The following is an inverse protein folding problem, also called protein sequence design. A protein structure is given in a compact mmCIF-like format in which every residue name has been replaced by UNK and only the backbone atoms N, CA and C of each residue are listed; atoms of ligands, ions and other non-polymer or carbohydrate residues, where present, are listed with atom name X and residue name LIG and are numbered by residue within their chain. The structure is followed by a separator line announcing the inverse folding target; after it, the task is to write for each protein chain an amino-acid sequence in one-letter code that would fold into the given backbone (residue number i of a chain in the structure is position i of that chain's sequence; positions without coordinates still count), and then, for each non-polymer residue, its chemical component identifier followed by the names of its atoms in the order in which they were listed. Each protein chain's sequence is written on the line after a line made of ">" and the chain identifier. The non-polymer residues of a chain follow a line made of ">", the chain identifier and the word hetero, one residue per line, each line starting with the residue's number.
data_IF_596631751361
#
_entry.id   IF_596631751361
#
_cell.length_a   1.000
_cell.length_b   1.000
_cell.length_c   1.000
_cell.angle_alpha   90.00
_cell.angle_beta   90.00
_cell.angle_gamma   90.00
#
_symmetry.space_group_name_H-M   'P 1'
#
loop_
_entity.id
_entity.type
_entity.pdbx_description
1 polymer ?
#
# COMPACT_ATOMS: atom_id res chain seq x y z
N UNK A 1 20.56 2.17 15.13
CA UNK A 1 20.41 2.77 13.26
C UNK A 1 19.36 2.42 12.50
N UNK A 2 18.86 2.31 11.61
CA UNK A 2 17.91 2.18 10.63
C UNK A 2 19.48 2.26 9.47
N UNK A 3 20.21 0.94 8.91
CA UNK A 3 20.76 0.79 7.99
C UNK A 3 20.58 0.03 7.05
N UNK A 4 19.52 1.03 5.97
CA UNK A 4 18.67 0.21 4.95
C UNK A 4 19.48 0.18 3.60
N UNK A 5 19.87 -0.17 2.71
CA UNK A 5 19.88 -0.42 1.47
C UNK A 5 18.75 -0.74 0.31
N UNK A 6 17.78 -0.71 0.68
CA UNK A 6 16.63 -0.96 0.51
C UNK A 6 15.28 -0.76 0.86
N UNK A 7 14.56 0.16 0.81
CA UNK A 7 13.12 0.84 1.26
C UNK A 7 12.11 0.46 0.24
N UNK A 8 11.58 -0.55 1.12
CA UNK A 8 9.98 -1.49 0.16
C UNK A 8 8.41 -0.67 0.60
N UNK A 9 8.44 0.37 0.00
CA UNK A 9 7.26 0.79 0.49
C UNK A 9 5.36 -0.01 0.04
N UNK A 10 4.65 -0.06 0.81
CA UNK A 10 3.10 -0.36 0.31
C UNK A 10 2.65 1.01 -0.12
N UNK A 11 1.73 1.32 -1.14
CA UNK A 11 1.09 1.64 -1.66
C UNK A 11 0.09 2.40 -1.13
N UNK A 12 -1.36 2.23 -1.09
CA UNK A 12 -2.41 2.46 -0.65
C UNK A 12 -2.89 2.43 0.54
N UNK A 13 -3.03 3.97 1.41
CA UNK A 13 -2.88 3.96 2.90
C UNK A 13 -1.45 4.18 3.55
N UNK A 14 -0.27 3.76 2.87
CA UNK A 14 1.33 4.31 2.75
C UNK A 14 1.30 5.45 2.43
N UNK A 15 1.65 5.51 1.20
CA UNK A 15 2.12 7.02 0.00
C UNK A 15 1.15 7.23 -0.14
N UNK A 16 -0.25 6.72 -0.34
CA UNK A 16 -1.38 7.76 -0.76
C UNK A 16 -2.59 7.14 -0.48
N UNK A 17 -3.14 8.39 -0.17
CA UNK A 17 -4.57 8.25 0.40
C UNK A 17 -5.68 8.08 -0.57
N UNK A 18 -5.81 6.86 -1.37
CA UNK A 18 -6.42 6.53 -2.58
C UNK A 18 -7.79 5.80 -2.36
N UNK A 19 -8.32 5.98 -1.18
CA UNK A 19 -9.85 5.43 -0.48
C UNK A 19 -11.14 6.30 -1.38
N UNK A 20 -10.87 7.59 -1.49
CA UNK A 20 -11.80 8.38 -2.00
C UNK A 20 -12.26 7.98 -3.74
N UNK A 21 -10.97 7.54 -4.40
CA UNK A 21 -11.20 7.11 -5.47
C UNK A 21 -11.93 5.78 -5.46
N UNK A 22 -11.48 4.88 -4.87
CA UNK A 22 -11.91 3.77 -4.25
C UNK A 22 -13.33 3.56 -3.90
N UNK A 23 -13.94 4.50 -2.80
CA UNK A 23 -15.36 4.40 -3.04
C UNK A 23 -15.98 4.85 -3.93
N UNK A 24 -15.98 5.78 -4.77
CA UNK A 24 -16.10 6.03 -5.70
C UNK A 24 -16.45 4.97 -7.02
N UNK A 25 -15.47 4.44 -6.90
CA UNK A 25 -15.34 2.66 -7.95
C UNK A 25 -16.61 2.01 -7.07
N UNK A 26 -16.56 1.68 -6.24
CA UNK A 26 -17.34 0.62 -5.33
C UNK A 26 -18.65 1.03 -5.40
N UNK A 27 -18.78 2.37 -5.32
CA UNK A 27 -20.31 3.00 -5.23
C UNK A 27 -20.80 3.03 -6.72
N UNK A 28 -20.09 2.94 -7.66
CA UNK A 28 -20.47 2.92 -9.19
C UNK A 28 -20.69 1.57 -9.59
N UNK A 29 -19.96 0.35 -8.62
CA UNK A 29 -20.19 -0.72 -8.97
C UNK A 29 -21.42 -1.30 -8.59
N UNK A 30 -21.57 -0.91 -7.08
CA UNK A 30 -23.03 -1.34 -6.65
C UNK A 30 -23.93 -0.31 -7.20
N UNK A 31 -24.10 0.70 -7.93
CA UNK A 31 -25.21 1.07 -8.37
C UNK A 31 -25.38 0.41 -10.29
N UNK A 32 -24.59 0.11 -10.76
CA UNK A 32 -24.56 -1.21 -11.65
C UNK A 32 -25.51 -2.34 -11.57
N UNK A 33 -25.69 -2.52 -10.22
CA UNK A 33 -25.97 -3.73 -9.85
C UNK A 33 -27.40 -3.51 -8.91
N UNK A 34 -27.63 -1.70 -9.18
CA UNK A 34 -28.90 -1.49 -8.51
C UNK A 34 -28.61 -1.59 -6.96
N UNK A 35 -27.72 -1.56 -6.45
CA UNK A 35 -27.54 -1.62 -4.35
C UNK A 35 -27.15 -0.38 -4.32
N UNK A 36 -27.42 -0.30 -3.40
CA UNK A 36 -27.19 0.88 -2.33
C UNK A 36 -25.88 1.34 -2.19
N UNK A 37 -25.30 2.38 -2.02
CA UNK A 37 -23.83 3.05 -2.06
C UNK A 37 -23.62 2.88 -0.72
N UNK A 38 -22.28 1.86 -0.87
CA UNK A 38 -21.25 1.23 0.66
C UNK A 38 -21.06 3.02 1.38
N UNK A 39 -20.60 4.06 0.47
CA UNK A 39 -20.07 5.33 1.42
C UNK A 39 -18.30 4.90 1.57
N UNK A 40 -17.80 5.90 1.71
CA UNK A 40 -16.70 6.35 1.67
C UNK A 40 -15.83 5.87 3.25
N UNK A 41 -16.56 5.72 4.43
CA UNK A 41 -16.32 5.41 6.07
C UNK A 41 -16.37 3.51 5.56
N UNK A 42 -17.04 3.22 5.38
CA UNK A 42 -17.48 1.60 5.05
C UNK A 42 -15.51 0.88 3.74
N UNK A 43 -15.66 1.84 2.74
CA UNK A 43 -15.07 1.37 1.67
C UNK A 43 -13.29 1.87 2.93
N UNK A 44 -13.46 2.71 3.51
CA UNK A 44 -11.62 2.70 3.99
C UNK A 44 -11.58 1.46 5.26
N UNK A 45 -12.57 1.06 5.82
CA UNK A 45 -11.88 -0.05 6.75
C UNK A 45 -11.98 -1.53 5.92
N UNK A 46 -12.53 -1.65 4.41
CA UNK A 46 -12.14 -2.79 3.70
C UNK A 46 -11.13 -2.74 2.92
N UNK A 47 -10.39 -1.67 2.53
CA UNK A 47 -9.54 -1.45 2.03
C UNK A 47 -7.81 -2.67 2.69
N UNK A 48 -7.17 -3.11 1.82
CA UNK A 48 -5.58 -3.29 2.73
C UNK A 48 -5.60 -4.36 1.94
N UNK A 49 -6.33 -5.49 1.69
CA UNK A 49 -6.89 -7.25 1.27
C UNK A 49 -6.76 -7.02 -0.49
N UNK A 50 -6.48 -6.18 -1.25
CA UNK A 50 -6.79 -6.03 -2.27
C UNK A 50 -8.14 -6.01 -3.29
N UNK A 51 -8.44 -5.84 -4.03
CA UNK A 51 -9.73 -5.48 -4.86
C UNK A 51 -10.64 -6.32 -4.43
N UNK A 52 -10.25 -7.36 -5.05
CA UNK A 52 -11.62 -9.15 -4.96
C UNK A 52 -12.32 -8.95 -3.41
N UNK A 53 -11.18 -8.76 -2.64
CA UNK A 53 -11.60 -8.63 -1.41
C UNK A 53 -12.60 -7.81 -1.03
N UNK A 54 -12.30 -6.02 -1.27
CA UNK A 54 -12.81 -5.00 -1.09
C UNK A 54 -14.42 -5.48 -1.91
N UNK A 55 -13.93 -5.56 -3.19
CA UNK A 55 -15.52 -5.92 -3.74
C UNK A 55 -16.33 -7.09 -3.00
N UNK A 56 -16.26 -7.91 -2.39
CA UNK A 56 -16.74 -8.97 -2.16
C UNK A 56 -17.16 -8.38 -0.22
N UNK A 57 -16.74 -7.70 0.36
CA UNK A 57 -17.53 -6.66 1.42
C UNK A 57 -18.23 -6.05 1.19
N UNK A 58 -18.13 -5.08 0.04
CA UNK A 58 -19.17 -4.50 -0.50
C UNK A 58 -20.15 -4.86 -0.86
N UNK A 59 -20.10 -5.97 -1.74
CA UNK A 59 -21.39 -6.95 -1.68
C UNK A 59 -22.03 -7.91 -0.46
N UNK A 60 -21.30 -7.90 0.08
CA UNK A 60 -21.76 -8.74 1.67
C UNK A 60 -22.65 -7.13 2.81
N UNK A 61 -21.74 -6.20 2.41
CA UNK A 61 -22.61 -4.94 2.87
C UNK A 61 -23.92 -4.36 2.57
N UNK A 62 -24.16 -4.85 0.97
CA UNK A 62 -25.15 -4.55 0.78
C UNK A 62 -26.47 -5.87 0.27
N UNK A 63 -25.91 -6.76 1.46
CA UNK A 63 -26.40 -8.21 1.65
C UNK A 63 -26.68 -9.39 0.13
N UNK A 64 -25.55 -9.06 -0.80
CA UNK A 64 -25.81 -9.82 -1.66
C UNK A 64 -25.03 -10.97 -1.63
N UNK A 65 -25.27 -12.18 -2.27
CA UNK A 65 -24.53 -13.34 -2.02
C UNK A 65 -22.86 -13.10 -3.22
N UNK A 66 -21.88 -13.68 -2.65
CA UNK A 66 -21.27 -13.74 -4.11
C UNK A 66 -20.62 -14.51 -5.16
N UNK A 67 -22.24 -14.95 -5.64
CA UNK A 67 -22.67 -15.61 -6.93
C UNK A 67 -22.00 -14.75 -7.74
N UNK A 68 -21.84 -13.31 -7.83
CA UNK A 68 -21.56 -12.10 -8.89
C UNK A 68 -20.20 -11.87 -8.42
N UNK A 69 -19.33 -12.53 -7.58
CA UNK A 69 -18.18 -11.66 -7.11
C UNK A 69 -17.51 -11.08 -8.52
N UNK A 70 -17.21 -12.47 -9.57
CA UNK A 70 -15.85 -12.21 -10.32
C UNK A 70 -16.53 -10.81 -11.40
N UNK A 71 -18.15 -11.26 -11.99
CA UNK A 71 -18.83 -9.56 -12.59
C UNK A 71 -18.67 -8.54 -11.98
N UNK A 72 -18.31 -8.43 -10.62
CA UNK A 72 -18.54 -7.26 -9.96
C UNK A 72 -17.52 -6.84 -9.98
N UNK A 73 -16.45 -7.69 -9.53
CA UNK A 73 -14.89 -7.39 -9.39
C UNK A 73 -14.85 -6.88 -11.31
N UNK A 74 -14.68 -6.96 -12.05
CA UNK A 74 -14.73 -6.58 -13.42
C UNK A 74 -15.47 -5.15 -13.32
N UNK A 75 -16.65 -5.06 -13.32
CA UNK A 75 -17.61 -3.70 -13.06
C UNK A 75 -16.45 -2.92 -12.44
N UNK A 76 -16.17 -2.95 -11.08
CA UNK A 76 -15.11 -2.62 -10.21
C UNK A 76 -13.90 -1.70 -10.89
N UNK A 77 -13.52 -2.58 -11.27
CA UNK A 77 -11.89 -2.32 -11.90
C UNK A 77 -11.72 -1.68 -12.94
N UNK A 78 -13.16 -1.97 -13.66
CA UNK A 78 -13.14 -0.88 -14.86
C UNK A 78 -13.56 1.00 -14.30
N UNK A 79 -14.66 0.78 -13.32
CA UNK A 79 -15.21 2.13 -12.11
C UNK A 79 -14.09 2.75 -11.90
N UNK A 80 -13.01 1.76 -11.33
CA UNK A 80 -11.62 2.23 -10.62
C UNK A 80 -11.18 3.26 -11.70
N UNK A 81 -10.48 2.27 -12.91
CA UNK A 81 -9.67 2.95 -14.01
C UNK A 81 -10.53 4.30 -14.31
N UNK A 82 -11.58 4.35 -14.50
CA UNK A 82 -12.20 5.41 -15.02
C UNK A 82 -12.55 7.14 -13.98
N UNK A 83 -11.80 6.61 -12.61
CA UNK A 83 -11.88 7.72 -11.88
C UNK A 83 -10.33 8.60 -11.61
N UNK A 84 -9.78 8.09 -12.90
CA UNK A 84 -8.12 8.93 -13.36
C UNK A 84 -7.38 8.97 -12.07
N UNK A 85 -7.69 8.28 -10.76
CA UNK A 85 -6.74 8.90 -9.79
C UNK A 85 -7.38 10.73 -9.04
N UNK A 86 -8.84 10.61 -9.45
CA UNK A 86 -8.80 12.32 -9.58
C UNK A 86 -8.98 12.60 -8.18
N UNK A 87 -9.55 11.80 -6.92
CA UNK A 87 -9.80 12.37 -5.44
C UNK A 87 -8.74 11.68 -4.79
N UNK A 88 -7.72 10.87 -5.42
CA UNK A 88 -6.34 10.65 -4.27
C UNK A 88 -5.63 11.40 -4.38
N UNK A 89 -4.71 11.64 -3.04
CA UNK A 89 -3.67 12.38 -2.96
C UNK A 89 -2.31 11.58 -1.92
N UNK A 90 -1.38 12.05 -2.44
CA UNK A 90 0.09 12.17 -1.79
C UNK A 90 -0.15 12.25 -0.52
N UNK A 91 0.07 11.19 0.53
CA UNK A 91 0.32 11.90 1.84
C UNK A 91 1.57 13.05 1.90
N UNK A 92 1.13 13.90 3.05
CA UNK A 92 2.09 15.39 3.22
C UNK A 92 3.72 14.58 3.71
N UNK A 93 4.55 14.82 2.97
CA UNK A 93 5.88 14.76 2.72
C UNK A 93 6.45 13.54 2.42
N UNK A 94 5.60 12.70 1.24
CA UNK A 94 6.05 11.64 0.57
C UNK A 94 7.01 12.22 -0.17
N UNK A 95 7.02 13.18 -1.13
CA UNK A 95 7.94 13.24 -2.16
C UNK A 95 9.21 14.10 -1.79
N UNK A 96 9.27 14.59 -0.43
CA UNK A 96 10.41 15.13 0.61
C UNK A 96 11.24 13.58 1.28
N UNK A 97 10.14 12.33 1.44
CA UNK A 97 11.02 11.54 1.55
C UNK A 97 11.79 10.60 0.81
N UNK A 98 11.17 10.35 -0.80
CA UNK A 98 11.42 9.97 -1.63
C UNK A 98 12.21 10.31 -1.86
N UNK A 99 12.75 11.77 -2.31
CA UNK A 99 13.94 12.24 -2.81
C UNK A 99 15.33 12.28 -1.90
N UNK A 100 15.43 12.50 -0.23
CA UNK A 100 15.67 12.41 0.52
C UNK A 100 16.44 10.89 0.34
N UNK A 101 16.01 10.22 0.17
CA UNK A 101 16.19 8.34 0.37
C UNK A 101 17.16 7.96 -1.00
N UNK A 102 16.66 9.18 -1.98
CA UNK A 102 17.49 8.58 -3.70
C UNK A 102 18.64 9.23 -3.66
N UNK A 103 18.82 10.88 -2.65
CA UNK A 103 19.90 11.23 -2.63
C UNK A 103 21.12 10.58 -1.38
N UNK A 104 20.37 9.56 -1.06
CA UNK A 104 21.36 8.72 -0.15
C UNK A 104 21.91 7.28 -1.08
N UNK A 105 21.69 7.22 -2.25
CA UNK A 105 21.68 5.92 -3.59
C UNK A 105 20.91 4.89 -2.68
N UNK A 106 19.91 4.58 -1.29
CA UNK A 106 18.66 4.02 -1.05
C UNK A 106 17.99 3.60 -2.19
N UNK A 107 17.94 2.06 -2.37
CA UNK A 107 16.68 1.64 -3.81
C UNK A 107 15.41 2.00 -2.62
N UNK A 108 14.46 1.91 -3.53
CA UNK A 108 13.24 1.90 -3.58
C UNK A 108 12.24 0.97 -4.27
N UNK A 109 11.45 1.07 -3.76
CA UNK A 109 10.40 -0.56 -4.09
C UNK A 109 9.19 -0.54 -3.78
N UNK A 110 7.95 -1.02 -4.76
CA UNK A 110 7.11 -0.88 -4.03
C UNK A 110 6.24 -2.55 -4.06
N UNK A 111 5.49 -3.44 -2.89
CA UNK A 111 5.28 -4.07 -2.59
C UNK A 111 3.85 -4.09 -2.08
N UNK A 112 2.61 -3.77 -3.06
CA UNK A 112 1.40 -3.80 -2.67
C UNK A 112 0.34 -4.59 -3.16
N UNK A 113 -0.91 -4.51 -2.31
CA UNK A 113 -1.77 -5.80 -2.87
C UNK A 113 -2.84 -5.34 -4.04
N UNK A 114 -2.60 -3.92 -4.37
CA UNK A 114 -3.31 -3.21 -5.27
C UNK A 114 -3.00 -3.98 -6.99
N UNK A 115 -4.51 -4.03 -7.44
CA UNK A 115 -3.47 -4.99 -9.08
C UNK A 115 -2.84 -4.08 -9.59
N UNK A 116 -1.98 -4.54 -10.28
CA UNK A 116 -0.28 -4.41 -11.25
C UNK A 116 -0.63 -3.26 -12.23
N UNK A 117 -1.90 -3.20 -12.77
CA UNK A 117 -2.42 -2.04 -13.89
C UNK A 117 -2.72 -1.29 -13.70
N UNK A 118 -2.70 -0.59 -12.23
CA UNK A 118 -3.43 0.71 -11.54
C UNK A 118 -2.06 1.54 -10.82
N UNK A 119 -0.93 0.37 -10.60
CA UNK A 119 -0.03 1.63 -9.99
C UNK A 119 1.05 2.20 -10.52
N UNK A 120 1.61 1.94 -12.14
CA UNK A 120 2.24 2.85 -12.95
C UNK A 120 1.55 4.14 -12.73
N UNK A 121 0.27 4.17 -13.80
CA UNK A 121 -0.47 5.31 -13.67
C UNK A 121 -0.56 6.20 -12.91
N UNK A 122 -1.01 5.67 -11.47
CA UNK A 122 -1.38 6.75 -10.59
C UNK A 122 0.22 7.65 -10.10
N UNK A 123 1.52 6.56 -9.89
CA UNK A 123 2.48 7.23 -10.03
C UNK A 123 3.18 8.33 -10.35
N UNK A 124 2.36 8.29 -11.89
CA UNK A 124 2.97 8.93 -13.10
C UNK A 124 2.02 9.87 -12.77
N UNK A 125 0.64 10.07 -12.52
CA UNK A 125 -0.08 11.36 -12.06
C UNK A 125 0.37 11.78 -10.81
N UNK A 126 1.28 11.80 -9.59
CA UNK A 126 1.63 11.96 -8.88
C UNK A 126 3.33 12.51 -8.98
N UNK A 127 3.69 12.13 -10.32
CA UNK A 127 5.39 12.35 -10.56
C UNK A 127 6.34 11.63 -9.90
N UNK A 128 6.25 10.39 -8.80
CA UNK A 128 6.99 9.87 -8.03
C UNK A 128 7.28 8.62 -8.54
N UNK A 129 7.36 7.62 -10.19
CA UNK A 129 7.43 6.68 -10.77
C UNK A 129 8.98 6.78 -10.96
N UNK A 130 9.49 7.87 -11.08
CA UNK A 130 11.15 8.13 -11.14
C UNK A 130 11.99 7.64 -9.94
N UNK A 131 11.09 7.36 -8.71
CA UNK A 131 12.32 7.02 -7.50
C UNK A 131 12.07 5.15 -7.49
N UNK A 132 10.89 4.61 -8.00
CA UNK A 132 11.10 2.99 -7.77
C UNK A 132 11.86 2.39 -8.91
N UNK A 133 12.99 2.20 -8.43
CA UNK A 133 13.38 0.78 -9.23
C UNK A 133 12.37 -0.50 -9.63
N UNK A 134 11.68 -1.13 -8.90
CA UNK A 134 10.54 -1.95 -8.80
C UNK A 134 9.58 -2.04 -8.01
N UNK A 135 8.34 -2.32 -9.05
CA UNK A 135 7.00 -2.19 -8.66
C UNK A 135 6.05 -3.40 -8.90
N UNK A 136 5.75 -4.08 -7.46
CA UNK A 136 5.32 -5.37 -7.54
C UNK A 136 3.24 -5.17 -7.00
N UNK A 137 2.88 -5.13 -7.82
CA UNK A 137 1.30 -5.33 -7.51
C UNK A 137 0.91 -6.69 -7.17
N UNK A 138 -0.52 -6.62 -6.63
CA UNK A 138 -0.91 -7.99 -5.95
C UNK A 138 -1.46 -9.07 -6.62
N UNK A 139 -1.32 -8.65 -7.83
CA UNK A 139 -1.26 -9.61 -9.16
C UNK A 139 -0.15 -10.02 -9.86
N UNK A 140 0.71 -9.29 -9.63
CA UNK A 140 2.12 -9.57 -10.09
C UNK A 140 2.61 -11.10 -10.49
N UNK A 141 2.30 -11.58 -8.59
CA UNK A 141 2.84 -12.89 -8.67
C UNK A 141 1.70 -13.73 -7.98
N UNK A 142 1.40 -15.15 -7.71
CA UNK A 142 0.45 -15.92 -7.42
C UNK A 142 -0.02 -15.64 -6.20
N UNK A 143 0.95 -15.43 -5.05
CA UNK A 143 0.16 -14.99 -3.76
C UNK A 143 0.25 -13.57 -3.45
N UNK A 144 0.23 -12.87 -2.47
CA UNK A 144 0.24 -11.62 -1.77
C UNK A 144 0.21 -11.46 -0.44
N UNK A 145 0.96 -10.24 -0.12
CA UNK A 145 0.92 -9.84 1.53
C UNK A 145 -0.44 -10.30 2.30
N UNK A 146 -0.60 -10.85 3.17
CA UNK A 146 0.84 -11.37 4.03
C UNK A 146 1.77 -12.24 3.31
N UNK A 147 1.49 -13.20 2.33
CA UNK A 147 2.49 -13.78 2.26
C UNK A 147 3.64 -13.29 1.61
N UNK A 148 5.18 -13.67 2.59
CA UNK A 148 6.67 -12.77 2.22
C UNK A 148 6.86 -12.63 0.62
N UNK A 149 6.59 -13.66 0.04
CA UNK A 149 7.12 -13.85 -1.52
C UNK A 149 7.41 -12.54 -2.42
N UNK A 150 6.33 -11.37 -2.43
CA UNK A 150 6.72 -10.11 -3.05
C UNK A 150 7.76 -9.32 -2.46
N UNK A 151 8.38 -9.23 -1.20
CA UNK A 151 9.72 -9.05 -0.94
C UNK A 151 10.72 -9.64 -1.09
N UNK A 152 11.07 -11.25 -0.86
CA UNK A 152 11.82 -11.89 -1.41
C UNK A 152 12.29 -11.74 -2.94
N UNK A 153 11.32 -11.28 -4.04
CA UNK A 153 10.89 -10.92 -5.60
C UNK A 153 12.05 -9.80 -5.18
N UNK A 154 11.57 -8.52 -4.96
CA UNK A 154 11.94 -7.68 -4.95
C UNK A 154 13.91 -7.89 -4.44
N UNK A 155 14.12 -8.33 -3.43
CA UNK A 155 15.10 -8.40 -2.86
C UNK A 155 15.89 -9.24 -3.66
N UNK A 156 15.99 -10.36 -4.43
CA UNK A 156 16.32 -10.99 -5.34
C UNK A 156 16.80 -10.00 -6.51
N UNK A 157 15.42 -9.65 -6.97
CA UNK A 157 16.23 -8.58 -8.33
C UNK A 157 16.86 -7.47 -7.86
N UNK A 158 16.90 -6.52 -5.91
CA UNK A 158 17.86 -6.04 -6.08
C UNK A 158 19.26 -6.63 -5.62
N UNK A 159 19.13 -7.71 -5.51
CA UNK A 159 20.87 -8.67 -4.99
C UNK A 159 21.32 -8.45 -3.75
N UNK A 160 20.06 -8.15 -2.96
CA UNK A 160 19.93 -7.60 -1.15
C UNK A 160 19.37 -8.80 -0.50
N UNK A 161 20.12 -9.13 0.50
CA UNK A 161 19.24 -9.83 1.61
C UNK A 161 17.90 -9.05 2.07
N UNK A 162 17.28 -9.66 2.83
CA UNK A 162 15.96 -9.42 3.31
C UNK A 162 16.70 -8.39 4.73
N UNK A 163 17.36 -8.85 5.69
CA UNK A 163 18.04 -7.92 6.58
C UNK A 163 19.01 -6.91 6.10
N UNK A 164 19.23 -6.40 4.89
CA UNK A 164 19.47 -5.16 4.03
C UNK A 164 18.09 -3.95 4.09
N UNK A 165 17.23 -4.28 3.93
CA UNK A 165 15.80 -4.44 3.83
C UNK A 165 14.50 -3.80 4.26
N UNK A 166 14.23 -2.45 4.47
CA UNK A 166 12.74 -2.29 5.52
C UNK A 166 11.51 -2.29 4.56
N UNK A 167 10.31 -2.89 5.09
CA UNK A 167 9.43 -2.68 4.85
C UNK A 167 8.81 -1.40 5.70
N UNK A 168 7.87 -0.77 4.59
CA UNK A 168 7.11 0.35 5.29
C UNK A 168 5.61 0.10 4.39
N UNK A 169 4.89 -0.04 5.43
CA UNK A 169 3.21 -0.14 5.33
C UNK A 169 2.54 0.71 6.51
N UNK A 170 1.34 0.40 6.07
CA UNK A 170 -0.04 0.92 7.37
C UNK A 170 -0.66 -0.55 7.41
N UNK A 171 -0.83 -1.18 7.24
CA UNK A 171 -1.60 -2.63 7.42
C UNK A 171 -0.93 -3.70 8.19
N UNK A 172 -1.77 -4.60 9.12
CA UNK A 172 -1.17 -6.32 9.52
C UNK A 172 -0.29 -7.14 8.22
N UNK A 173 -1.04 -6.80 7.20
CA UNK A 173 -0.14 -7.35 5.68
C UNK A 173 0.94 -7.39 5.51
N UNK A 174 1.31 -5.87 6.08
CA UNK A 174 2.74 -5.08 5.53
C UNK A 174 3.21 -5.66 6.66
N UNK A 175 3.48 -5.72 7.73
CA UNK A 175 3.99 -6.21 9.10
C UNK A 175 4.16 -7.80 9.06
N UNK A 176 3.18 -8.71 8.77
CA UNK A 176 3.41 -9.77 8.76
C UNK A 176 4.06 -10.37 7.82
N UNK A 177 3.73 -9.83 6.13
CA UNK A 177 4.88 -10.44 4.94
C UNK A 177 6.00 -9.61 5.00
N UNK A 178 6.50 -8.55 6.06
CA UNK A 178 7.85 -8.76 6.56
C UNK A 178 8.49 -9.25 7.61
N UNK A 179 8.22 -9.55 8.82
CA UNK A 179 8.56 -10.46 9.62
C UNK A 179 8.37 -12.03 9.19
N UNK A 180 7.64 -12.50 8.75
CA UNK A 180 8.03 -13.78 7.60
C UNK A 180 9.10 -13.61 7.08
N UNK A 181 9.36 -12.15 6.31
CA UNK A 181 10.56 -12.33 5.23
C UNK A 181 12.00 -12.10 6.43
N UNK A 182 11.85 -12.19 7.63
CA UNK A 182 12.93 -11.84 8.76
C UNK A 182 13.55 -10.53 8.38
N UNK A 183 12.98 -9.17 7.74
CA UNK A 183 13.34 -8.37 7.20
C UNK A 183 12.66 -7.23 8.36
N UNK A 184 13.41 -5.96 8.57
CA UNK A 184 13.14 -5.15 9.28
C UNK A 184 11.53 -4.25 8.61
N UNK A 185 10.88 -3.92 9.92
CA UNK A 185 9.58 -2.92 9.45
C UNK A 185 9.22 -1.94 9.96
N UNK A 186 8.20 -1.00 9.66
CA UNK A 186 7.56 0.39 9.96
C UNK A 186 6.30 0.70 9.66
N UNK A 187 5.54 0.43 10.87
CA UNK A 187 3.86 0.89 10.81
C UNK A 187 3.86 1.96 10.77
N UNK A 188 3.03 2.89 10.03
CA UNK A 188 2.54 4.25 9.68
C UNK A 188 1.22 3.83 10.25
N UNK A 189 1.09 5.27 11.52
CA UNK A 189 -0.71 5.30 11.80
C UNK A 189 -1.24 6.23 11.15
N UNK A 190 -1.08 6.65 10.20
CA UNK A 190 -1.77 7.79 9.12
C UNK A 190 -2.85 6.92 7.89
N UNK A 191 -2.24 5.25 7.80
CA UNK A 191 -3.34 4.87 6.91
C UNK A 191 -4.67 3.99 7.21
N UNK A 192 -5.07 2.97 6.40
CA UNK A 192 -6.48 2.47 6.95
C UNK A 192 -6.23 1.58 8.07
N UNK A 193 -5.22 1.37 8.60
CA UNK A 193 -5.04 0.57 9.95
C UNK A 193 -5.65 1.17 11.40
N UNK A 194 -6.55 2.60 11.26
CA UNK A 194 -6.89 2.92 12.23
C UNK A 194 -7.94 2.45 13.02
N UNK A 195 -7.87 1.98 14.70
CA UNK A 195 -8.88 1.86 15.14
C UNK A 195 -8.21 0.06 15.57
N UNK A 196 -7.23 -0.54 14.98
CA UNK A 196 -6.37 -1.56 15.12
C UNK A 196 -5.53 -1.23 16.24
N UNK A 197 -5.11 -2.38 17.64
CA UNK A 197 -4.58 -2.60 18.17
C UNK A 197 -3.27 -2.75 17.47
N UNK A 198 -2.37 -1.81 17.50
CA UNK A 198 -0.99 -1.66 16.63
C UNK A 198 -0.11 -1.98 17.41
N UNK A 199 -0.37 -2.61 18.78
CA UNK A 199 0.61 -2.81 19.79
C UNK A 199 1.26 -3.99 20.02
N UNK A 200 0.21 -5.49 19.23
CA UNK A 200 0.59 -6.97 19.04
C UNK A 200 0.86 -6.99 17.54
N UNK A 201 1.23 -6.41 16.87
CA UNK A 201 1.69 -6.66 15.26
C UNK A 201 2.84 -7.13 15.00
N UNK A 202 4.05 -6.86 16.00
CA UNK A 202 5.44 -7.17 16.16
C UNK A 202 6.14 -6.07 14.91
N UNK A 203 5.61 -4.92 14.92
CA UNK A 203 6.13 -3.93 13.90
C UNK A 203 7.43 -3.27 14.90
N UNK A 204 8.74 -3.31 14.08
CA UNK A 204 9.92 -2.96 14.69
C UNK A 204 9.81 -1.48 15.22
N UNK A 205 9.49 -0.39 14.68
CA UNK A 205 8.84 0.85 14.24
C UNK A 205 7.81 1.00 14.07
N UNK A 206 6.66 1.96 15.24
CA UNK A 206 5.72 2.20 15.13
C UNK A 206 5.36 3.96 14.68
N UNK A 207 5.58 3.92 14.12
CA UNK A 207 5.74 5.92 13.41
C UNK A 207 4.21 6.71 13.11
N UNK A 208 3.89 8.27 13.65
CA UNK A 208 2.37 8.29 13.03
C UNK A 208 2.13 8.90 12.10
N UNK A 209 3.41 9.28 10.71
CA UNK A 209 3.13 9.33 9.24
C UNK A 209 4.20 9.60 8.91
N UNK A 210 4.81 9.72 7.63
CA UNK A 210 5.27 9.78 6.73
C UNK A 210 6.66 11.42 6.99
N UNK A 211 6.09 11.87 7.29
CA UNK A 211 6.78 13.19 8.20
C UNK A 211 7.75 12.58 9.39
N UNK A 212 6.85 12.25 10.15
CA UNK A 212 7.82 11.30 11.73
C UNK A 212 8.60 10.64 10.42
N UNK A 213 8.66 9.52 9.69
CA UNK A 213 9.51 8.93 9.22
C UNK A 213 10.51 9.36 8.46
N UNK A 214 10.32 10.60 7.73
CA UNK A 214 11.62 11.47 7.29
C UNK A 214 12.15 12.27 8.11
N UNK A 215 11.99 12.81 9.04
CA UNK A 215 12.31 13.41 10.59
C UNK A 215 13.52 11.87 11.24
N UNK A 216 13.00 10.92 11.43
CA UNK A 216 13.64 9.83 11.94
C UNK A 216 14.40 9.30 11.50
N UNK A 217 14.16 9.37 10.18
CA UNK A 217 15.34 8.28 9.08
C UNK A 217 16.63 10.32 8.38
N UNK A 218 16.54 11.17 8.63
CA UNK A 218 17.25 12.40 8.10
C UNK A 218 17.85 12.50 9.81
N UNK A 219 17.36 12.38 11.00
CA UNK A 219 18.23 12.47 12.74
C UNK A 219 19.06 11.11 12.68
N UNK A 220 19.17 9.90 11.77
CA UNK A 220 20.18 8.99 11.87
C UNK A 220 21.15 8.92 11.13
N UNK A 221 21.21 10.46 9.92
CA UNK A 221 22.10 10.43 8.72
C UNK A 221 23.59 11.89 9.68
N UNK A 222 22.84 12.13 10.35
CA UNK A 222 23.87 13.44 10.98
C UNK A 222 24.62 12.63 12.54
N UNK A 223 24.78 11.69 12.44
CA UNK A 223 25.64 10.71 13.57
C UNK A 223 26.61 9.85 13.17
N UNK A 224 27.24 10.42 11.81
CA UNK A 224 28.57 9.69 11.57
C UNK A 224 29.69 11.15 11.58
N UNK A 225 29.81 11.47 12.37
CA UNK A 225 31.45 12.27 12.36
C UNK A 225 32.16 11.46 13.51
#
# INVERSE_FOLDING_TARGET
>A
MLEAKLVIFDLDGTLIDSVPDLAVAVDNMLAHFQLPPAGLDNVRHWVGNGSLKLVERALMHAQQHADNLAAAHAVFLQAYGDTHHAYSRLYPGVPQLLAALAEQDIKLAIATNKPQQFILPILQAFKIEQYFDWIVGGDFLAVRKPDPYHLFYICEKAGMPPTDAIMVGDSKADIDAANAALMDNILLRQGYGQGMDLSGLGAMLVLDDIEALRKHWCLNTHTIE
#
